data_IF_847024416214
#
_entry.id   IF_847024416214
#
_cell.length_a   1.000
_cell.length_b   1.000
_cell.length_c   1.000
_cell.angle_alpha   90.00
_cell.angle_beta   90.00
_cell.angle_gamma   90.00
#
_symmetry.space_group_name_H-M   'P 1'
#
loop_
_entity.id
_entity.type
_entity.pdbx_description
1 polymer ?
#
# COMPACT_ATOMS: atom_id res chain seq x y z
N UNK A 1 -3.24 3.47 -23.69
CA UNK A 1 -3.28 1.93 -22.55
C UNK A 1 -2.66 2.46 -21.34
N UNK A 2 -3.63 2.05 -19.99
CA UNK A 2 -2.27 2.32 -19.00
C UNK A 2 -1.68 0.83 -18.69
N UNK A 3 -0.51 1.51 -18.44
CA UNK A 3 0.32 0.98 -17.84
C UNK A 3 0.34 -0.07 -16.88
N UNK A 4 0.44 -1.28 -16.73
CA UNK A 4 0.40 -2.53 -15.36
C UNK A 4 2.13 -2.69 -14.99
N UNK A 5 1.48 -2.25 -13.78
CA UNK A 5 2.79 -2.76 -12.89
C UNK A 5 2.44 -3.81 -11.95
N UNK A 6 3.32 -4.56 -11.87
CA UNK A 6 3.52 -5.88 -10.33
C UNK A 6 3.82 -5.27 -9.15
N UNK A 7 2.97 -5.55 -8.21
CA UNK A 7 3.71 -5.18 -6.76
C UNK A 7 3.57 -6.24 -6.12
N UNK A 8 4.84 -6.63 -5.96
CA UNK A 8 4.86 -8.08 -4.75
C UNK A 8 4.36 -7.53 -3.07
N UNK A 9 3.45 -8.78 -2.45
CA UNK A 9 2.56 -8.41 -1.11
C UNK A 9 2.81 -10.05 -0.76
N UNK A 10 2.71 -10.23 0.21
CA UNK A 10 2.58 -11.17 0.87
C UNK A 10 1.32 -11.80 0.62
N UNK A 11 0.77 -13.55 0.76
CA UNK A 11 -0.59 -13.99 0.85
C UNK A 11 -1.58 -13.29 1.63
N UNK A 12 -1.04 -13.16 2.64
CA UNK A 12 -1.76 -12.36 3.64
C UNK A 12 -2.41 -11.23 3.44
N UNK A 13 -1.44 -9.83 2.87
CA UNK A 13 -1.49 -8.85 2.69
C UNK A 13 -2.21 -8.96 1.50
N UNK A 14 -2.33 -9.95 0.62
CA UNK A 14 -2.96 -9.98 -0.63
C UNK A 14 -4.69 -10.07 0.07
N UNK A 15 -4.91 -11.16 0.91
CA UNK A 15 -6.41 -11.49 1.12
C UNK A 15 -6.93 -10.33 2.05
N UNK A 16 -6.19 -9.50 2.70
CA UNK A 16 -6.38 -8.53 3.40
C UNK A 16 -7.41 -7.05 2.61
N UNK A 17 -6.23 -7.06 1.18
CA UNK A 17 -7.20 -6.05 0.50
C UNK A 17 -8.27 -6.52 -0.31
N UNK A 18 -8.31 -8.12 -0.61
CA UNK A 18 -9.33 -8.41 -1.74
C UNK A 18 -10.74 -8.37 -0.43
N UNK A 19 -10.67 -8.67 0.71
CA UNK A 19 -11.85 -8.03 1.78
C UNK A 19 -12.25 -6.85 2.06
N UNK A 20 -11.43 -5.82 1.61
CA UNK A 20 -11.65 -4.29 1.44
C UNK A 20 -12.25 -3.81 0.51
N UNK A 21 -12.53 -5.09 -0.97
CA UNK A 21 -12.70 -5.18 -2.13
C UNK A 21 -14.62 -4.97 -1.92
N UNK A 22 -15.19 -3.92 -2.92
CA UNK A 22 -16.88 -4.03 -2.91
C UNK A 22 -17.11 -4.67 -4.57
N UNK A 23 -18.26 -4.93 -4.56
CA UNK A 23 -18.57 -5.93 -5.41
C UNK A 23 -18.59 -5.29 -6.89
N UNK A 24 -17.42 -6.16 -7.64
CA UNK A 24 -17.04 -5.30 -8.70
C UNK A 24 -15.80 -4.34 -8.92
N UNK A 25 -15.61 -3.91 -8.03
CA UNK A 25 -14.09 -3.52 -7.73
C UNK A 25 -12.97 -4.25 -8.36
N UNK A 26 -11.71 -3.25 -8.91
CA UNK A 26 -10.65 -4.14 -9.47
C UNK A 26 -9.49 -3.99 -8.46
N UNK A 27 -8.50 -4.49 -8.33
CA UNK A 27 -7.40 -3.99 -7.06
C UNK A 27 -6.67 -2.85 -7.57
N UNK A 28 -6.99 -2.51 -8.14
CA UNK A 28 -6.62 -0.85 -8.86
C UNK A 28 -7.13 -0.11 -8.30
N UNK A 29 -8.59 -0.17 -8.43
CA UNK A 29 -9.86 0.61 -7.90
C UNK A 29 -9.76 0.50 -6.14
N UNK A 30 -9.22 -0.24 -5.49
CA UNK A 30 -9.06 -0.64 -4.09
C UNK A 30 -7.99 0.07 -3.55
N UNK A 31 -6.58 -0.34 -4.18
CA UNK A 31 -5.64 0.23 -4.00
C UNK A 31 -5.71 2.40 -3.82
N UNK A 32 -6.43 2.56 -5.14
CA UNK A 32 -6.76 4.14 -5.39
C UNK A 32 -7.22 4.40 -4.54
N UNK A 33 -8.69 4.10 -3.97
CA UNK A 33 -9.43 4.66 -2.34
C UNK A 33 -8.56 4.31 -1.36
N UNK A 34 -7.74 3.89 -1.42
CA UNK A 34 -7.05 3.35 0.09
C UNK A 34 -5.82 4.45 -0.30
N UNK A 35 -5.39 5.06 -1.53
CA UNK A 35 -4.56 5.99 -1.46
C UNK A 35 -4.99 7.70 -1.47
N UNK A 36 -6.21 7.33 -1.76
CA UNK A 36 -7.23 8.69 -1.90
C UNK A 36 -7.27 8.95 0.18
N UNK A 37 -7.67 8.30 0.84
CA UNK A 37 -7.79 8.28 2.22
C UNK A 37 -5.87 8.41 2.07
N UNK A 38 -5.25 8.17 2.19
CA UNK A 38 -3.87 8.84 2.64
C UNK A 38 -3.74 10.49 2.54
N UNK A 39 -4.17 10.46 0.94
CA UNK A 39 -3.56 12.01 0.66
C UNK A 39 -4.77 13.01 1.43
N UNK A 40 -5.68 12.06 2.01
CA UNK A 40 -6.97 13.26 2.71
C UNK A 40 -6.03 13.81 4.05
N UNK A 41 -5.34 12.92 4.44
CA UNK A 41 -4.68 12.47 6.06
C UNK A 41 -2.87 12.29 5.98
N UNK A 42 -2.29 13.39 5.30
CA UNK A 42 -1.31 13.15 5.13
C UNK A 42 -0.36 13.29 6.34
N UNK A 43 -0.99 13.70 7.48
CA UNK A 43 -0.35 13.45 8.65
C UNK A 43 0.00 12.19 9.18
N UNK A 44 -1.00 11.22 8.67
CA UNK A 44 -0.90 9.87 8.75
C UNK A 44 -0.32 8.88 8.37
N UNK A 45 0.13 9.40 6.87
CA UNK A 45 1.05 8.81 5.91
C UNK A 45 2.41 9.45 6.54
N UNK A 46 2.80 10.78 7.23
CA UNK A 46 4.10 11.13 7.75
C UNK A 46 4.40 10.38 9.26
N UNK A 47 3.54 9.67 10.21
CA UNK A 47 3.93 9.53 11.16
C UNK A 47 3.39 8.15 11.03
N UNK A 48 3.44 6.87 10.30
CA UNK A 48 3.55 5.61 9.63
C UNK A 48 5.33 5.42 9.22
N UNK A 49 5.72 6.49 8.13
CA UNK A 49 6.46 6.48 7.63
C UNK A 49 7.88 7.45 8.64
N UNK A 50 7.83 7.83 9.74
CA UNK A 50 8.07 7.80 10.83
C UNK A 50 8.64 7.04 11.65
N UNK A 51 7.63 6.19 12.21
CA UNK A 51 7.92 5.06 12.47
C UNK A 51 8.69 4.08 11.96
N UNK A 52 8.47 4.13 10.76
CA UNK A 52 9.14 3.21 9.58
C UNK A 52 11.08 3.27 9.62
N UNK A 53 11.10 4.69 9.59
CA UNK A 53 12.34 5.00 9.51
C UNK A 53 13.12 4.76 11.30
N UNK A 54 11.82 4.79 12.29
CA UNK A 54 12.43 4.31 13.56
C UNK A 54 12.63 2.60 14.02
N UNK A 55 12.39 2.10 12.96
CA UNK A 55 12.55 0.43 12.85
C UNK A 55 13.42 -0.01 12.39
N UNK A 56 14.31 -0.41 13.07
CA UNK A 56 15.39 -1.26 12.75
C UNK A 56 15.54 -2.06 11.33
N UNK A 57 16.70 -1.44 10.22
CA UNK A 57 16.88 -1.96 8.54
C UNK A 57 16.51 -3.43 8.67
N UNK A 58 16.53 -4.26 9.16
CA UNK A 58 16.40 -5.66 8.97
C UNK A 58 14.71 -5.94 8.44
N UNK A 59 13.94 -5.56 8.80
CA UNK A 59 12.50 -5.71 8.30
C UNK A 59 11.99 -5.43 7.23
N UNK A 60 12.49 -4.37 6.30
CA UNK A 60 11.94 -3.58 5.12
C UNK A 60 13.19 -3.41 4.24
N UNK A 61 12.63 -3.23 2.85
CA UNK A 61 13.19 -2.98 1.67
C UNK A 61 12.63 -1.95 1.34
N UNK A 62 13.23 -0.55 0.77
CA UNK A 62 12.51 0.63 0.41
C UNK A 62 12.56 -0.06 -1.18
N UNK A 63 11.28 0.93 -1.57
CA UNK A 63 10.91 0.55 -3.31
C UNK A 63 11.93 0.73 -4.14
N UNK A 64 13.07 1.97 -3.72
CA UNK A 64 14.46 2.44 -4.19
C UNK A 64 15.26 1.38 -4.67
N UNK A 65 14.97 0.41 -3.38
CA UNK A 65 16.05 -0.19 -3.42
C UNK A 65 15.98 -1.97 -3.35
N UNK A 66 14.84 -2.09 -4.65
CA UNK A 66 14.37 -3.49 -5.26
C UNK A 66 14.52 -3.37 -6.71
#
# INVERSE_FOLDING_TARGET
MMKRTTIAVSPEVKAKIERLGRKGESYDDILRRLLSISEEEPKLIDEVCRRIEKTPRKEYVRLEDL
#
